data_IF_515641961911
#
_entry.id   IF_515641961911
#
_cell.length_a   1.000
_cell.length_b   1.000
_cell.length_c   1.000
_cell.angle_alpha   90.00
_cell.angle_beta   90.00
_cell.angle_gamma   90.00
#
_symmetry.space_group_name_H-M   'P 1'
#
loop_
_entity.id
_entity.type
_entity.pdbx_description
1 polymer ?
#
# COMPACT_ATOMS: atom_id res chain seq x y z
N UNK A 1 -6.26 44.32 -14.27
CA UNK A 1 -6.34 44.51 -12.86
C UNK A 1 -4.37 44.41 -12.62
N UNK A 2 -4.71 45.23 -11.64
CA UNK A 2 -3.17 46.06 -11.73
C UNK A 2 -1.80 45.52 -11.39
N UNK A 3 -1.17 46.38 -11.66
CA UNK A 3 0.41 45.79 -11.67
C UNK A 3 0.74 45.86 -9.90
N UNK A 4 0.00 46.09 -9.06
CA UNK A 4 0.08 45.93 -7.24
C UNK A 4 -0.37 44.53 -6.83
N UNK A 5 -1.03 43.82 -7.96
CA UNK A 5 -1.29 42.10 -7.32
C UNK A 5 -0.45 41.03 -7.62
N UNK A 6 0.94 41.58 -8.41
CA UNK A 6 1.85 40.43 -8.23
C UNK A 6 2.31 40.06 -6.57
N UNK A 7 1.91 39.40 -5.64
CA UNK A 7 1.90 39.00 -4.82
C UNK A 7 3.11 38.22 -5.05
N UNK A 8 4.03 38.19 -5.35
CA UNK A 8 5.49 37.35 -5.14
C UNK A 8 6.02 37.41 -3.69
N UNK A 9 6.04 36.94 -3.12
CA UNK A 9 6.70 36.04 -2.18
C UNK A 9 7.92 35.38 -3.41
N UNK A 10 9.52 36.27 -3.41
CA UNK A 10 9.94 35.13 -4.61
C UNK A 10 10.37 33.78 -4.70
N UNK A 11 10.16 33.18 -5.58
CA UNK A 11 9.98 31.70 -5.75
C UNK A 11 11.29 30.72 -4.84
N UNK A 12 12.23 31.93 -4.88
CA UNK A 12 13.36 31.87 -3.75
C UNK A 12 13.13 31.64 -2.73
N UNK A 13 11.69 31.98 -1.86
CA UNK A 13 11.82 31.66 -0.56
C UNK A 13 11.27 30.63 -0.34
N UNK A 14 10.26 29.67 -1.37
CA UNK A 14 10.19 28.39 -0.88
C UNK A 14 11.51 27.64 -0.97
N UNK A 15 12.61 27.77 -1.27
CA UNK A 15 14.09 27.18 -1.29
C UNK A 15 14.45 26.77 -0.14
N UNK A 16 14.97 26.29 0.34
CA UNK A 16 16.09 26.16 1.44
C UNK A 16 17.33 26.94 1.00
N UNK A 17 18.00 27.62 2.53
CA UNK A 17 19.15 27.57 2.33
C UNK A 17 20.34 27.78 1.78
N UNK A 18 20.17 26.14 2.06
CA UNK A 18 20.89 24.95 1.57
C UNK A 18 20.87 24.98 0.53
N UNK A 19 19.61 25.06 -0.52
CA UNK A 19 19.48 24.78 -1.91
C UNK A 19 20.37 25.83 -2.29
N UNK A 20 19.56 27.25 -1.85
CA UNK A 20 20.32 28.31 -2.35
C UNK A 20 21.90 28.82 -2.47
N UNK A 21 22.10 28.15 -0.84
CA UNK A 21 23.80 28.57 -0.97
C UNK A 21 24.21 27.16 -2.24
N UNK A 22 23.98 25.67 -2.58
CA UNK A 22 24.68 25.60 -3.10
C UNK A 22 24.86 25.72 -4.77
N UNK A 23 23.43 26.53 -5.18
CA UNK A 23 22.89 27.18 -6.11
C UNK A 23 23.79 28.41 -6.49
N UNK A 24 24.59 28.84 -5.47
CA UNK A 24 25.58 30.13 -5.78
C UNK A 24 26.92 29.60 -6.33
N UNK A 25 27.35 28.79 -5.01
CA UNK A 25 28.30 28.09 -4.52
C UNK A 25 28.47 26.90 -4.35
N UNK A 26 28.34 25.95 -5.57
CA UNK A 26 28.57 24.47 -5.17
C UNK A 26 30.14 24.40 -5.22
N UNK A 27 30.43 23.09 -4.15
CA UNK A 27 31.55 22.54 -3.48
C UNK A 27 32.16 21.67 -4.66
N UNK A 28 30.94 20.74 -5.07
CA UNK A 28 32.27 19.57 -6.29
C UNK A 28 31.66 19.70 -7.49
N UNK A 29 31.72 21.09 -8.20
CA UNK A 29 31.19 21.22 -9.28
C UNK A 29 32.81 21.47 -10.42
N UNK A 30 32.84 20.85 -11.10
CA UNK A 30 34.44 20.64 -11.76
C UNK A 30 34.26 19.31 -12.68
N UNK A 31 35.55 19.01 -13.01
CA UNK A 31 35.95 17.62 -14.11
C UNK A 31 36.94 17.01 -13.39
N UNK A 32 37.22 15.85 -13.41
CA UNK A 32 38.29 14.84 -13.10
C UNK A 32 39.08 14.26 -14.50
N UNK A 33 40.16 14.97 -14.69
CA UNK A 33 41.37 14.41 -16.08
C UNK A 33 41.64 13.08 -15.92
N UNK A 34 41.53 12.59 -16.96
CA UNK A 34 42.42 11.18 -16.82
C UNK A 34 44.19 11.37 -16.01
N UNK A 35 44.78 12.60 -16.35
CA UNK A 35 46.03 12.85 -15.57
C UNK A 35 45.86 12.95 -13.98
N UNK A 36 45.05 13.83 -13.88
CA UNK A 36 44.12 13.90 -12.34
C UNK A 36 44.00 12.66 -11.69
N UNK A 37 43.38 11.35 -12.52
CA UNK A 37 43.07 9.94 -11.68
C UNK A 37 44.29 9.25 -11.73
N UNK A 38 44.90 9.56 -12.17
CA UNK A 38 46.66 8.21 -11.70
C UNK A 38 46.27 6.86 -11.75
N UNK A 39 46.53 6.85 -10.96
CA UNK A 39 46.25 5.35 -10.82
C UNK A 39 44.53 4.52 -10.22
N UNK A 40 43.76 5.54 -9.92
CA UNK A 40 43.07 5.59 -9.40
C UNK A 40 42.15 5.24 -10.49
N UNK A 41 40.82 4.61 -10.30
CA UNK A 41 40.01 4.43 -11.55
C UNK A 41 38.86 5.53 -11.69
N UNK A 42 38.73 6.18 -12.55
CA UNK A 42 38.31 7.37 -13.30
C UNK A 42 37.25 7.02 -13.60
N UNK A 43 35.58 6.92 -13.06
CA UNK A 43 34.51 7.00 -14.25
C UNK A 43 33.84 8.00 -14.78
N UNK A 44 33.18 7.86 -15.92
CA UNK A 44 32.23 9.74 -16.22
C UNK A 44 31.12 8.83 -16.83
N UNK A 45 29.99 9.46 -16.10
CA UNK A 45 28.71 8.86 -16.37
C UNK A 45 28.31 10.34 -16.87
N UNK A 46 27.28 10.02 -17.61
CA UNK A 46 26.25 11.17 -18.43
C UNK A 46 25.22 11.09 -18.52
N UNK A 47 24.21 11.98 -17.63
CA UNK A 47 22.67 11.31 -17.73
C UNK A 47 21.54 12.66 -17.84
N UNK A 48 20.83 12.86 -18.70
CA UNK A 48 20.01 13.69 -18.86
C UNK A 48 18.11 13.56 -18.89
N UNK A 49 17.71 14.48 -18.58
CA UNK A 49 15.94 14.50 -18.36
C UNK A 49 15.38 15.63 -19.84
N UNK A 50 15.34 14.75 -20.81
CA UNK A 50 14.50 15.25 -21.69
C UNK A 50 13.14 15.85 -21.48
N UNK A 51 12.65 15.52 -20.80
CA UNK A 51 11.30 16.61 -20.18
C UNK A 51 11.67 18.08 -20.14
N UNK A 52 12.68 18.20 -19.26
CA UNK A 52 12.80 19.32 -18.17
C UNK A 52 14.17 19.76 -19.14
N UNK A 53 14.62 19.35 -19.73
CA UNK A 53 16.32 20.10 -20.35
C UNK A 53 17.33 19.63 -19.91
N UNK A 54 17.07 19.08 -18.53
CA UNK A 54 18.39 18.99 -17.76
C UNK A 54 19.43 18.16 -18.07
N UNK A 55 20.36 17.98 -17.66
CA UNK A 55 21.79 17.75 -17.85
C UNK A 55 22.63 17.38 -16.87
N UNK A 56 23.54 16.42 -16.33
CA UNK A 56 24.42 16.06 -15.43
C UNK A 56 25.65 15.14 -16.12
N UNK A 57 26.87 15.77 -15.88
CA UNK A 57 27.55 14.90 -15.91
C UNK A 57 28.76 14.68 -14.67
N UNK A 58 28.70 13.11 -14.23
CA UNK A 58 29.25 12.83 -13.05
C UNK A 58 30.13 12.27 -13.14
N UNK A 59 31.85 12.92 -12.37
CA UNK A 59 32.73 12.03 -12.47
C UNK A 59 33.22 11.21 -10.92
N UNK A 60 33.73 10.23 -10.98
CA UNK A 60 33.82 9.43 -9.92
C UNK A 60 35.55 9.58 -9.55
N UNK A 61 36.27 9.25 -8.88
CA UNK A 61 37.82 8.99 -8.84
C UNK A 61 37.20 7.75 -7.84
N UNK A 62 37.60 6.26 -7.81
CA UNK A 62 37.77 5.48 -7.26
C UNK A 62 39.31 5.18 -6.92
N UNK A 63 39.61 4.33 -5.51
CA UNK A 63 40.67 3.73 -5.07
C UNK A 63 40.47 2.75 -5.07
N UNK A 64 41.25 1.89 -6.10
CA UNK A 64 40.96 0.34 -6.50
C UNK A 64 41.46 -0.71 -4.92
N UNK A 65 42.25 0.18 -4.08
CA UNK A 65 42.22 -0.91 -3.14
C UNK A 65 41.40 -1.54 -1.91
N UNK A 66 40.39 -0.19 -2.14
CA UNK A 66 39.46 -0.18 -0.70
C UNK A 66 38.02 -0.24 -1.80
N UNK A 67 38.26 0.20 -3.03
CA UNK A 67 36.61 0.34 -3.72
C UNK A 67 36.12 1.61 -3.23
N UNK A 68 36.35 2.33 -2.95
CA UNK A 68 36.14 4.20 -2.01
C UNK A 68 35.48 4.66 -3.07
N UNK A 69 34.77 6.14 -3.15
CA UNK A 69 34.98 6.91 -3.98
C UNK A 69 35.92 8.25 -3.08
N UNK A 70 37.00 8.63 -3.45
CA UNK A 70 37.58 9.52 -2.62
C UNK A 70 37.25 10.86 -3.60
N UNK A 71 37.10 10.64 -4.79
CA UNK A 71 36.54 12.05 -5.49
C UNK A 71 35.08 12.13 -6.38
N UNK A 72 34.12 12.76 -5.73
CA UNK A 72 33.03 12.89 -6.69
C UNK A 72 32.74 14.70 -7.11
N UNK A 73 32.80 14.59 -7.99
CA UNK A 73 32.74 15.58 -9.40
C UNK A 73 31.94 15.74 -10.19
N UNK A 74 30.98 17.12 -10.36
CA UNK A 74 30.11 17.19 -11.79
C UNK A 74 30.21 18.49 -12.63
N UNK A 75 29.96 18.30 -13.58
CA UNK A 75 29.00 19.46 -14.29
C UNK A 75 27.57 19.39 -14.59
N UNK A 76 27.04 20.24 -14.43
CA UNK A 76 25.37 20.36 -14.44
C UNK A 76 24.98 21.40 -16.06
N UNK A 77 24.31 21.41 -16.75
CA UNK A 77 23.45 22.24 -17.33
C UNK A 77 22.29 21.84 -17.20
N UNK A 78 21.69 23.21 -16.64
CA UNK A 78 19.88 23.16 -16.68
C UNK A 78 19.50 24.15 -15.13
N UNK A 79 18.53 23.95 -14.49
CA UNK A 79 18.15 25.17 -13.58
C UNK A 79 19.12 25.06 -12.01
N UNK A 80 19.06 25.78 -11.49
CA UNK A 80 19.73 25.85 -10.42
C UNK A 80 19.64 24.53 -9.25
N UNK A 81 18.29 24.03 -9.25
CA UNK A 81 17.96 23.22 -7.94
C UNK A 81 18.61 21.87 -8.44
N UNK A 82 18.77 21.30 -10.03
CA UNK A 82 19.81 20.49 -10.79
C UNK A 82 21.34 21.16 -10.34
N UNK A 83 21.77 22.04 -10.18
CA UNK A 83 22.91 22.32 -9.60
C UNK A 83 23.34 22.13 -8.24
N UNK A 84 22.35 22.73 -7.45
CA UNK A 84 22.25 22.07 -6.11
C UNK A 84 22.05 20.85 -5.75
N UNK A 85 20.88 20.16 -6.63
CA UNK A 85 20.82 18.28 -6.34
C UNK A 85 22.13 17.91 -6.53
N UNK A 86 22.70 17.90 -7.79
CA UNK A 86 24.01 17.67 -8.38
C UNK A 86 25.56 17.54 -7.33
N UNK A 87 25.74 18.90 -6.61
CA UNK A 87 26.28 19.67 -5.52
C UNK A 87 26.47 18.26 -4.72
N UNK A 88 24.99 18.51 -4.31
CA UNK A 88 24.52 17.81 -3.03
C UNK A 88 24.87 15.87 -3.07
N UNK A 89 24.74 15.01 -3.81
CA UNK A 89 24.51 13.86 -4.95
C UNK A 89 26.28 13.65 -4.79
N UNK A 90 26.56 14.77 -5.33
CA UNK A 90 28.20 14.80 -5.55
C UNK A 90 28.86 14.43 -3.95
N UNK A 91 28.53 15.28 -2.90
CA UNK A 91 28.76 15.14 -1.86
C UNK A 91 28.93 13.90 -0.73
N UNK A 92 27.23 13.15 -0.86
CA UNK A 92 27.29 12.34 -0.44
C UNK A 92 27.62 11.09 -0.97
N UNK A 93 28.18 10.95 -2.28
CA UNK A 93 28.89 9.86 -2.61
C UNK A 93 30.56 9.91 -1.91
N UNK A 94 30.78 10.94 -1.32
CA UNK A 94 32.06 10.50 -1.10
C UNK A 94 32.37 9.77 -0.22
N UNK A 95 33.47 9.36 -0.05
CA UNK A 95 33.88 8.16 0.89
C UNK A 95 32.81 6.94 0.53
N UNK A 96 32.29 6.79 -0.10
CA UNK A 96 31.17 5.80 -0.22
C UNK A 96 32.02 4.57 -0.81
N UNK A 97 31.55 3.22 -0.83
CA UNK A 97 31.44 2.22 -1.96
C UNK A 97 30.64 2.37 -3.31
N UNK A 98 31.04 1.61 -4.12
CA UNK A 98 30.18 1.98 -5.40
C UNK A 98 28.84 1.38 -5.10
N UNK A 99 28.74 0.32 -4.27
CA UNK A 99 27.16 -0.58 -3.73
C UNK A 99 26.59 0.52 -2.54
N UNK A 100 27.56 1.03 -2.00
CA UNK A 100 26.53 2.23 -0.75
C UNK A 100 26.06 3.32 -1.99
N UNK A 101 27.46 3.81 -2.20
CA UNK A 101 26.23 4.94 -3.65
C UNK A 101 25.30 4.79 -4.16
N UNK A 102 24.93 3.34 -5.06
CA UNK A 102 24.04 3.00 -5.77
C UNK A 102 22.50 3.21 -5.21
N UNK A 103 22.48 2.62 -3.47
CA UNK A 103 21.53 2.59 -2.36
C UNK A 103 21.32 4.85 -1.91
N UNK A 104 21.91 5.71 -2.47
CA UNK A 104 21.52 7.13 -2.34
C UNK A 104 20.50 6.83 -3.16
N UNK A 105 19.05 7.54 -2.73
CA UNK A 105 17.80 7.77 -3.08
C UNK A 105 17.73 9.28 -3.48
N UNK A 106 16.82 9.69 -4.52
CA UNK A 106 16.42 10.85 -4.63
C UNK A 106 15.82 11.04 -4.04
N UNK A 107 15.46 11.11 -2.57
CA UNK A 107 14.67 11.51 -1.18
C UNK A 107 15.86 11.75 -0.48
N UNK A 108 17.02 10.61 -0.32
CA UNK A 108 18.08 11.34 0.42
C UNK A 108 19.08 12.28 -0.04
N UNK A 109 18.63 12.72 -0.99
CA UNK A 109 19.59 13.89 -1.69
C UNK A 109 18.58 15.23 -1.46
N UNK A 110 17.26 15.18 -1.90
CA UNK A 110 16.22 16.02 -1.04
C UNK A 110 16.18 16.59 0.29
N UNK A 111 16.01 15.27 1.11
CA UNK A 111 16.37 15.51 2.64
C UNK A 111 17.61 15.98 2.89
N UNK A 112 19.03 15.85 2.59
CA UNK A 112 20.09 16.14 2.81
C UNK A 112 20.45 18.05 2.48
N UNK A 113 19.18 18.34 1.57
CA UNK A 113 19.49 19.68 1.39
C UNK A 113 18.28 20.67 2.36
N UNK A 114 17.62 20.29 2.96
CA UNK A 114 16.16 20.71 3.96
C UNK A 114 16.96 21.13 4.88
N UNK A 115 16.50 22.19 5.23
CA UNK A 115 16.91 23.29 6.37
C UNK A 115 16.56 22.81 7.54
N UNK A 116 15.32 21.82 7.57
CA UNK A 116 14.70 21.38 8.70
C UNK A 116 13.96 20.16 8.32
N UNK A 117 13.83 19.06 9.19
CA UNK A 117 13.52 17.66 8.70
C UNK A 117 12.03 17.35 7.99
N UNK A 118 11.13 18.64 8.30
CA UNK A 118 9.72 18.83 7.91
C UNK A 118 8.95 19.49 7.01
N UNK A 119 10.60 20.50 6.66
CA UNK A 119 9.98 21.24 5.43
C UNK A 119 10.89 20.88 4.35
N UNK A 120 10.00 20.12 2.84
CA UNK A 120 11.27 20.53 1.85
C UNK A 120 11.94 21.57 1.64
N UNK A 121 13.20 20.77 0.82
CA UNK A 121 14.46 21.79 0.63
C UNK A 121 13.95 22.61 -0.74
N UNK A 122 12.67 21.93 -1.66
CA UNK A 122 12.64 22.99 -2.96
C UNK A 122 10.58 22.35 -3.01
N UNK A 123 10.00 23.23 -3.90
CA UNK A 123 8.54 22.86 -4.61
C UNK A 123 8.91 21.60 -4.86
N UNK A 124 7.14 21.15 -4.91
CA UNK A 124 7.12 19.82 -5.37
C UNK A 124 7.64 19.84 -6.72
N UNK A 125 7.33 20.44 -7.75
CA UNK A 125 7.59 21.15 -9.21
C UNK A 125 9.19 20.21 -9.61
N UNK A 126 9.70 20.74 -8.50
CA UNK A 126 11.18 21.13 -8.54
C UNK A 126 12.06 19.60 -8.13
N UNK A 127 11.59 18.81 -7.65
CA UNK A 127 12.03 16.89 -7.00
C UNK A 127 12.74 16.76 -8.50
N UNK A 128 12.09 17.06 -9.54
CA UNK A 128 12.95 16.13 -10.48
C UNK A 128 14.35 16.11 -10.63
N UNK A 129 14.87 17.35 -9.93
CA UNK A 129 16.24 17.50 -10.28
C UNK A 129 17.55 16.44 -8.84
N UNK A 130 16.11 16.07 -7.93
CA UNK A 130 17.02 14.90 -7.23
C UNK A 130 16.40 13.82 -7.90
N UNK A 131 15.71 13.44 -8.61
CA UNK A 131 15.53 11.62 -9.77
C UNK A 131 17.02 11.98 -10.30
N UNK A 132 17.46 12.86 -11.26
CA UNK A 132 18.25 13.19 -11.60
C UNK A 132 19.57 12.80 -11.21
N UNK A 133 20.01 13.25 -10.34
CA UNK A 133 20.85 12.90 -9.12
C UNK A 133 21.20 11.27 -9.09
N UNK A 134 19.98 10.83 -8.44
CA UNK A 134 20.13 9.49 -8.46
C UNK A 134 20.18 8.54 -9.57
N UNK A 135 19.63 8.95 -10.68
CA UNK A 135 19.72 8.16 -12.23
C UNK A 135 21.29 7.90 -12.70
N UNK A 136 22.04 9.39 -12.26
CA UNK A 136 23.54 9.69 -13.27
C UNK A 136 24.28 8.72 -11.87
N UNK A 137 23.85 8.38 -10.79
CA UNK A 137 24.68 7.67 -9.65
C UNK A 137 24.34 5.89 -9.95
N UNK A 138 23.12 5.65 -10.64
CA UNK A 138 22.84 4.04 -11.06
C UNK A 138 23.91 4.45 -12.76
N UNK A 139 23.90 5.61 -13.26
CA UNK A 139 24.62 5.48 -14.56
C UNK A 139 26.18 5.50 -14.03
N UNK A 140 26.75 5.86 -13.67
CA UNK A 140 28.02 5.60 -12.71
C UNK A 140 28.37 4.41 -12.50
N UNK A 141 27.45 3.60 -11.24
CA UNK A 141 27.61 2.52 -10.91
C UNK A 141 27.24 1.24 -12.46
N UNK A 142 26.80 1.56 -13.26
CA UNK A 142 26.79 0.49 -14.36
C UNK A 142 27.92 0.61 -15.19
N UNK A 143 28.54 1.45 -15.28
CA UNK A 143 29.67 2.17 -16.24
C UNK A 143 30.96 1.37 -14.94
N UNK A 144 30.89 1.10 -13.69
CA UNK A 144 31.80 0.91 -13.10
C UNK A 144 32.03 -0.91 -12.96
N UNK A 145 30.83 -1.33 -12.67
CA UNK A 145 30.25 -2.72 -12.71
C UNK A 145 30.06 -3.54 -14.05
N UNK A 146 30.25 -2.91 -14.68
CA UNK A 146 29.94 -2.99 -16.52
C UNK A 146 28.90 -4.26 -16.71
N UNK A 147 27.66 -3.33 -16.24
CA UNK A 147 26.29 -4.17 -15.90
C UNK A 147 25.08 -3.48 -16.41
N UNK A 148 24.22 -3.65 -16.95
CA UNK A 148 22.89 -2.80 -17.08
C UNK A 148 22.76 -1.80 -15.90
N UNK A 149 22.17 -0.58 -16.00
CA UNK A 149 21.55 0.08 -15.27
C UNK A 149 20.31 -0.51 -14.77
N UNK A 150 19.33 -1.13 -15.82
CA UNK A 150 18.38 -1.18 -15.28
C UNK A 150 18.33 -2.78 -14.38
N UNK A 151 19.43 -3.66 -13.94
CA UNK A 151 20.01 -4.34 -13.00
C UNK A 151 19.77 -3.95 -11.65
N UNK A 152 19.79 -2.24 -11.62
CA UNK A 152 19.72 -2.13 -10.43
C UNK A 152 18.50 -1.71 -9.59
N UNK A 153 17.38 -2.02 -11.00
CA UNK A 153 15.85 -1.87 -10.54
C UNK A 153 15.50 -3.32 -10.40
N UNK A 154 15.18 -3.80 -9.56
CA UNK A 154 14.64 -4.99 -9.61
C UNK A 154 13.35 -5.19 -9.26
N UNK A 155 12.72 -4.17 -9.03
CA UNK A 155 11.22 -3.65 -8.83
C UNK A 155 10.66 -2.23 -10.10
N UNK A 156 9.28 -2.54 -10.61
CA UNK A 156 8.88 -1.62 -10.99
C UNK A 156 8.35 -0.48 -10.43
N UNK A 157 8.89 0.48 -11.08
CA UNK A 157 9.00 1.67 -10.58
C UNK A 157 7.75 2.64 -10.84
N UNK A 158 6.63 2.47 -10.48
CA UNK A 158 5.13 3.28 -10.61
C UNK A 158 5.36 4.75 -10.69
N UNK A 159 6.02 5.42 -9.90
CA UNK A 159 5.92 6.73 -9.42
C UNK A 159 7.43 7.40 -9.25
N UNK A 160 8.26 7.52 -10.40
CA UNK A 160 9.46 8.21 -10.23
C UNK A 160 9.61 9.24 -9.96
N UNK A 161 8.83 10.24 -9.69
CA UNK A 161 9.15 11.44 -9.10
C UNK A 161 9.35 11.50 -7.62
N UNK A 162 8.86 10.43 -6.97
CA UNK A 162 9.01 10.28 -5.44
C UNK A 162 9.35 8.81 -5.38
N UNK A 163 10.24 7.98 -6.37
CA UNK A 163 10.69 6.35 -6.56
C UNK A 163 9.97 5.56 -5.91
N UNK A 164 8.93 5.21 -6.23
CA UNK A 164 7.88 4.16 -5.13
C UNK A 164 7.20 3.31 -6.73
N UNK A 165 8.10 2.38 -6.04
CA UNK A 165 7.91 0.57 -6.49
C UNK A 165 6.32 0.63 -6.55
N UNK A 166 6.07 0.10 -7.77
CA UNK A 166 4.62 -0.58 -7.59
C UNK A 166 4.16 -1.53 -6.12
N UNK A 167 5.25 -2.60 -6.02
CA UNK A 167 5.46 -2.98 -5.09
C UNK A 167 4.74 -2.32 -3.84
N UNK A 168 6.21 -1.41 -3.64
CA UNK A 168 5.99 -0.58 -2.38
C UNK A 168 4.21 -0.15 -1.66
N UNK A 169 3.51 0.18 -3.07
CA UNK A 169 2.35 1.48 -2.81
C UNK A 169 1.19 -0.17 -2.79
N UNK A 170 1.42 -1.40 -3.32
CA UNK A 170 0.73 -2.36 -3.40
C UNK A 170 0.68 -2.73 -1.37
N UNK A 171 1.61 -2.85 -0.92
CA UNK A 171 2.03 -3.12 0.65
C UNK A 171 1.73 -1.81 1.34
N UNK A 172 1.93 -0.98 0.67
CA UNK A 172 1.55 0.10 1.93
C UNK A 172 -0.30 -0.05 1.73
N UNK A 173 -0.92 0.07 0.90
CA UNK A 173 -2.47 -0.25 0.46
C UNK A 173 -2.85 -1.07 1.15
N UNK A 174 -2.19 -2.33 1.24
CA UNK A 174 -2.54 -3.64 2.16
C UNK A 174 -2.56 -3.51 3.43
N UNK A 175 -1.21 -3.20 3.93
CA UNK A 175 -1.17 -2.83 5.36
C UNK A 175 -1.96 -1.89 5.94
N UNK A 176 -2.53 -0.59 5.59
CA UNK A 176 -3.18 0.32 5.52
C UNK A 176 -4.71 0.37 5.55
N UNK A 177 -4.78 -0.71 4.92
CA UNK A 177 -6.21 -0.95 4.12
C UNK A 177 -6.63 0.58 3.53
N UNK A 178 -5.71 1.03 2.70
CA UNK A 178 -6.11 2.25 1.89
C UNK A 178 -7.17 1.82 0.82
N UNK A 179 -8.09 3.26 0.65
CA UNK A 179 -9.43 2.91 -0.40
C UNK A 179 -9.06 4.09 -1.22
N UNK A 180 -8.67 5.16 -1.02
CA UNK A 180 -8.65 6.27 -2.05
C UNK A 180 -7.05 6.35 -2.52
N UNK A 181 -7.03 7.37 -3.75
CA UNK A 181 -6.02 7.56 -3.98
C UNK A 181 -5.32 9.07 -2.84
N UNK A 182 -6.48 9.87 -2.71
CA UNK A 182 -5.26 10.89 -1.20
C UNK A 182 -4.70 9.89 -0.36
N UNK A 183 -5.33 8.89 -0.07
CA UNK A 183 -4.89 8.18 1.14
C UNK A 183 -3.45 7.42 0.66
N UNK A 184 -3.05 6.77 -0.74
CA UNK A 184 -1.89 6.42 -1.35
C UNK A 184 -0.90 7.45 -1.18
N UNK A 185 -0.97 8.48 -1.82
CA UNK A 185 -0.24 9.76 -1.88
C UNK A 185 0.15 10.60 -0.66
N UNK A 186 -1.02 10.43 0.41
CA UNK A 186 -0.36 10.99 1.75
C UNK A 186 1.04 9.81 2.42
N UNK A 187 0.52 8.58 2.33
CA UNK A 187 1.60 8.17 2.78
C UNK A 187 2.68 7.48 2.18
N UNK A 188 2.84 7.26 0.80
CA UNK A 188 3.77 7.16 -0.07
C UNK A 188 4.33 7.99 -0.87
N UNK A 189 3.69 9.34 -0.88
CA UNK A 189 4.07 10.29 -1.69
C UNK A 189 4.26 10.06 -3.10
N UNK A 190 3.70 8.75 -3.58
CA UNK A 190 3.42 8.61 -4.91
C UNK A 190 2.19 9.68 -5.80
N UNK A 191 2.55 10.34 -6.44
CA UNK A 191 1.81 11.34 -7.23
C UNK A 191 1.28 12.48 -6.38
N UNK A 192 2.40 12.90 -4.88
CA UNK A 192 2.14 14.44 -4.61
C UNK A 192 2.53 15.63 -5.20
N UNK A 193 3.88 15.24 -6.53
CA UNK A 193 4.92 15.94 -6.86
C UNK A 193 3.86 16.24 -8.47
N UNK A 194 4.06 15.68 -9.48
CA UNK A 194 3.96 15.62 -11.04
C UNK A 194 2.84 15.66 -11.19
N UNK A 195 2.06 14.60 -10.23
CA UNK A 195 0.95 13.80 -10.64
C UNK A 195 0.31 12.80 -11.37
N UNK A 196 1.85 12.53 -12.74
CA UNK A 196 1.43 11.79 -13.96
C UNK A 196 1.35 10.64 -13.47
N UNK A 197 1.67 9.74 -12.22
CA UNK A 197 1.15 8.27 -12.10
C UNK A 197 -0.11 8.25 -11.42
N UNK A 198 -0.46 9.16 -10.93
CA UNK A 198 -2.05 9.35 -10.47
C UNK A 198 -3.15 8.62 -11.38
N UNK A 199 -3.94 9.19 -12.75
CA UNK A 199 -4.67 8.84 -13.78
C UNK A 199 -3.69 9.49 -14.89
N UNK A 200 -4.36 9.23 -16.03
CA UNK A 200 -3.88 9.94 -17.76
C UNK A 200 -4.37 11.06 -17.67
N UNK A 201 -3.14 12.10 -18.21
CA UNK A 201 -3.77 13.46 -18.35
C UNK A 201 -2.64 14.42 -17.50
N UNK A 202 -1.53 13.38 -16.78
CA UNK A 202 -0.12 14.41 -15.91
C UNK A 202 0.31 15.24 -17.29
N UNK A 203 2.03 15.19 -16.31
CA UNK A 203 3.02 15.75 -17.22
C UNK A 203 3.39 14.27 -18.22
N UNK A 204 3.66 13.82 -17.89
CA UNK A 204 3.51 12.48 -19.05
C UNK A 204 2.65 11.43 -18.72
N UNK A 205 2.91 10.22 -20.33
CA UNK A 205 1.71 8.88 -20.04
C UNK A 205 2.77 7.90 -19.00
N UNK A 206 2.13 7.16 -18.29
CA UNK A 206 2.27 6.08 -17.57
C UNK A 206 1.88 4.89 -18.24
N UNK A 207 2.83 3.24 -17.96
CA UNK A 207 1.72 2.48 -18.24
C UNK A 207 1.04 1.67 -17.38
N UNK A 208 1.27 2.28 -15.65
CA UNK A 208 -0.05 1.70 -15.07
C UNK A 208 -0.12 3.32 -14.22
N UNK A 209 -1.68 3.62 -13.50
CA UNK A 209 -1.45 4.32 -13.42
C UNK A 209 -2.20 3.88 -11.50
N UNK A 210 -1.85 4.51 -10.65
CA UNK A 210 -2.33 4.61 -9.06
C UNK A 210 -3.84 4.09 -9.14
N UNK A 211 -4.54 5.01 -9.95
CA UNK A 211 -5.98 4.84 -10.22
C UNK A 211 -6.31 3.21 -10.32
N UNK A 212 -5.59 2.91 -11.25
CA UNK A 212 -6.25 1.40 -11.85
C UNK A 212 -5.55 0.36 -11.17
N UNK A 213 -3.97 0.32 -10.13
CA UNK A 213 -3.80 -0.21 -9.37
C UNK A 213 -4.57 0.06 -8.28
N UNK A 214 -5.46 1.00 -7.93
CA UNK A 214 -6.07 0.65 -6.18
C UNK A 214 -7.34 -0.15 -6.87
N UNK A 215 -8.09 0.21 -7.87
CA UNK A 215 -9.09 -0.20 -8.62
C UNK A 215 -9.44 -1.83 -8.53
N UNK A 216 -8.24 -2.59 -9.01
CA UNK A 216 -7.45 -4.13 -8.86
C UNK A 216 -7.51 -4.14 -7.46
N UNK A 217 -7.12 -3.78 -6.69
CA UNK A 217 -7.01 -3.85 -5.73
C UNK A 217 -8.08 -4.31 -4.23
N UNK A 218 -8.86 -3.21 -4.61
CA UNK A 218 -10.38 -3.13 -3.93
C UNK A 218 -11.36 -4.33 -4.42
N UNK A 219 -11.13 -4.57 -5.56
CA UNK A 219 -11.84 -5.57 -6.17
C UNK A 219 -10.91 -7.39 -5.63
N UNK A 220 -9.86 -6.93 -5.44
CA UNK A 220 -9.42 -8.08 -4.65
C UNK A 220 -9.91 -8.21 -3.74
N UNK A 221 -9.93 -7.23 -2.76
CA UNK A 221 -10.17 -7.60 -1.83
C UNK A 221 -11.94 -7.59 -1.27
N UNK A 222 -12.45 -6.98 -1.71
CA UNK A 222 -14.23 -7.47 -2.09
C UNK A 222 -14.00 -9.08 -2.54
N UNK A 223 -13.57 -9.06 -3.23
CA UNK A 223 -13.86 -10.68 -4.00
C UNK A 223 -13.32 -11.57 -2.53
N UNK A 224 -12.52 -11.36 -1.95
CA UNK A 224 -11.97 -12.15 -0.51
C UNK A 224 -12.85 -12.17 0.26
N UNK A 225 -13.33 -10.89 0.91
CA UNK A 225 -15.14 -10.73 1.48
C UNK A 225 -16.03 -11.47 1.42
N UNK A 226 -16.23 -11.52 0.11
CA UNK A 226 -17.41 -12.39 -0.43
C UNK A 226 -16.84 -13.80 -0.74
N UNK A 227 -15.98 -14.39 -0.74
CA UNK A 227 -15.61 -15.56 -0.45
C UNK A 227 -15.75 -16.21 1.12
N UNK A 228 -15.08 -15.16 2.04
CA UNK A 228 -14.50 -15.56 3.27
C UNK A 228 -16.18 -15.21 4.03
N UNK A 229 -17.40 -14.80 3.32
CA UNK A 229 -18.86 -14.60 3.79
C UNK A 229 -19.27 -15.59 3.01
N UNK A 230 -19.21 -16.36 2.16
CA UNK A 230 -19.48 -17.50 1.43
C UNK A 230 -18.94 -18.91 2.09
N UNK A 231 -17.70 -18.87 2.67
CA UNK A 231 -17.26 -19.51 3.45
C UNK A 231 -18.13 -19.79 5.04
N UNK A 232 -17.66 -19.12 5.76
CA UNK A 232 -18.70 -18.36 7.13
C UNK A 232 -20.11 -19.04 6.49
N UNK A 233 -20.70 -18.27 6.03
CA UNK A 233 -22.20 -18.72 5.59
C UNK A 233 -22.87 -20.74 5.46
N UNK A 234 -21.46 -21.17 5.03
CA UNK A 234 -21.12 -22.89 4.28
C UNK A 234 -21.25 -23.28 5.92
N UNK A 235 -20.42 -22.89 6.80
CA UNK A 235 -20.01 -23.66 7.78
C UNK A 235 -19.17 -24.81 7.66
N UNK A 236 -18.60 -26.10 8.44
CA UNK A 236 -18.72 -27.11 8.04
C UNK A 236 -19.29 -27.84 8.00
N UNK A 237 -20.61 -27.57 8.00
CA UNK A 237 -22.20 -28.11 8.04
C UNK A 237 -22.22 -29.26 8.75
N UNK A 238 -22.01 -28.39 9.77
CA UNK A 238 -22.38 -29.07 11.59
C UNK A 238 -23.61 -27.69 11.87
N UNK A 239 -24.67 -28.14 12.54
CA UNK A 239 -25.41 -27.45 13.40
C UNK A 239 -24.48 -26.10 14.05
N UNK A 240 -23.55 -26.11 15.21
CA UNK A 240 -22.27 -25.60 15.55
C UNK A 240 -22.18 -24.17 14.54
N UNK A 241 -21.61 -24.71 13.62
CA UNK A 241 -20.91 -23.81 12.82
C UNK A 241 -22.44 -22.63 11.94
N UNK A 242 -23.11 -23.03 11.28
CA UNK A 242 -24.37 -22.14 10.97
C UNK A 242 -24.69 -20.71 11.41
N UNK A 243 -24.87 -19.77 10.66
CA UNK A 243 -25.00 -18.69 10.97
C UNK A 243 -26.77 -18.57 11.30
N UNK A 244 -27.25 -17.67 11.84
CA UNK A 244 -28.24 -17.98 12.91
C UNK A 244 -29.67 -17.92 11.96
N UNK A 245 -29.83 -17.28 10.92
CA UNK A 245 -30.74 -17.64 9.97
C UNK A 245 -30.74 -19.00 9.50
N UNK A 246 -29.64 -19.58 9.39
CA UNK A 246 -29.44 -21.15 8.91
C UNK A 246 -29.86 -21.99 10.31
N UNK A 247 -29.56 -21.72 11.14
CA UNK A 247 -29.89 -22.46 12.38
C UNK A 247 -31.02 -22.31 12.22
N UNK A 248 -32.26 -21.47 12.47
CA UNK A 248 -33.57 -21.43 12.17
C UNK A 248 -34.47 -22.00 11.17
N UNK A 249 -33.70 -22.08 9.82
CA UNK A 249 -33.99 -22.39 8.78
C UNK A 249 -34.04 -23.76 8.84
N UNK A 250 -32.90 -24.82 9.52
CA UNK A 250 -32.69 -26.40 9.88
C UNK A 250 -33.33 -26.58 10.88
N UNK A 251 -33.72 -25.92 11.84
CA UNK A 251 -34.98 -26.09 13.22
C UNK A 251 -36.50 -26.12 12.41
N UNK A 252 -36.77 -25.38 11.58
CA UNK A 252 -38.02 -25.12 11.07
C UNK A 252 -38.16 -26.03 10.17
N UNK A 253 -37.14 -26.41 9.36
CA UNK A 253 -37.51 -27.76 8.13
C UNK A 253 -38.24 -28.82 8.90
N UNK A 254 -37.18 -28.85 10.25
CA UNK A 254 -37.59 -30.59 10.68
C UNK A 254 -38.84 -30.32 11.47
N UNK A 255 -38.98 -29.24 12.38
CA UNK A 255 -40.32 -28.86 12.83
C UNK A 255 -41.58 -29.27 11.89
N UNK A 256 -41.36 -28.69 10.78
CA UNK A 256 -42.56 -29.01 9.50
C UNK A 256 -42.69 -30.56 8.78
N UNK A 257 -41.58 -31.22 8.62
CA UNK A 257 -41.19 -32.61 8.32
C UNK A 257 -41.47 -33.56 9.09
N UNK A 258 -41.17 -33.52 10.43
CA UNK A 258 -40.83 -34.67 11.20
C UNK A 258 -42.29 -34.06 12.63
N UNK A 259 -42.13 -33.14 13.18
CA UNK A 259 -43.19 -32.87 14.50
C UNK A 259 -44.31 -32.74 14.17
N UNK A 260 -44.60 -31.49 13.34
CA UNK A 260 -46.07 -30.70 13.34
C UNK A 260 -46.48 -31.79 11.89
N UNK A 261 -46.61 -32.58 11.81
CA UNK A 261 -47.34 -33.46 10.59
C UNK A 261 -48.31 -34.50 12.25
N UNK A 262 -47.58 -34.68 13.31
CA UNK A 262 -47.89 -35.70 14.45
C UNK A 262 -48.73 -34.89 15.04
N UNK A 263 -48.27 -33.34 15.69
CA UNK A 263 -49.01 -32.99 16.20
C UNK A 263 -50.12 -32.28 15.34
N UNK A 264 -50.56 -31.60 14.42
CA UNK A 264 -51.63 -31.54 13.60
C UNK A 264 -52.43 -32.91 13.64
N UNK A 265 -51.85 -33.91 13.18
CA UNK A 265 -52.64 -35.52 13.87
C UNK A 265 -53.90 -34.79 14.73
N UNK A 266 -53.20 -34.53 16.16
CA UNK A 266 -53.58 -34.37 17.08
C UNK A 266 -54.68 -32.80 17.36
N UNK A 267 -54.73 -32.29 16.85
CA UNK A 267 -55.31 -30.98 16.72
C UNK A 267 -54.46 -29.40 17.55
N UNK A 268 -52.69 -29.91 17.50
CA UNK A 268 -52.05 -29.26 18.17
C UNK A 268 -51.18 -28.81 16.72
N UNK A 269 -49.96 -27.91 17.33
CA UNK A 269 -49.03 -27.43 16.29
C UNK A 269 -48.10 -26.66 17.64
N UNK A 270 -46.75 -26.57 16.79
CA UNK A 270 -45.65 -25.83 17.54
C UNK A 270 -44.97 -24.65 16.69
N UNK A 271 -44.65 -23.68 16.88
CA UNK A 271 -43.77 -22.30 16.59
C UNK A 271 -42.68 -22.43 16.78
N UNK A 272 -41.27 -21.99 16.53
CA UNK A 272 -40.54 -21.35 16.86
C UNK A 272 -40.10 -20.20 17.13
N UNK A 273 -39.73 -19.93 18.03
CA UNK A 273 -39.72 -18.06 18.34
C UNK A 273 -38.35 -17.84 18.82
N UNK A 274 -37.25 -18.54 18.89
CA UNK A 274 -35.89 -18.06 19.30
C UNK A 274 -34.62 -18.89 19.19
N UNK A 275 -33.39 -18.61 18.93
CA UNK A 275 -32.96 -19.90 19.37
C UNK A 275 -31.52 -19.00 19.56
N UNK A 276 -30.83 -19.70 21.20
CA UNK A 276 -30.21 -19.09 21.77
C UNK A 276 -28.80 -19.68 22.06
N UNK A 277 -27.23 -19.19 22.33
CA UNK A 277 -26.72 -19.96 22.41
C UNK A 277 -26.23 -19.63 24.21
N UNK A 278 -26.19 -20.39 25.22
CA UNK A 278 -26.09 -20.32 26.75
C UNK A 278 -25.33 -21.09 26.87
N UNK A 279 -23.94 -21.38 27.67
CA UNK A 279 -22.79 -22.35 27.85
C UNK A 279 -22.82 -23.17 26.95
N UNK A 280 -22.07 -23.13 25.83
CA UNK A 280 -22.15 -24.28 24.21
C UNK A 280 -23.07 -25.28 24.49
N UNK A 281 -24.53 -24.71 24.62
CA UNK A 281 -25.85 -25.49 24.87
C UNK A 281 -26.70 -24.24 23.83
N UNK A 282 -27.60 -24.87 22.21
CA UNK A 282 -28.33 -24.37 22.00
C UNK A 282 -29.68 -24.20 22.93
N UNK A 283 -30.13 -23.30 23.07
CA UNK A 283 -31.55 -23.41 23.60
C UNK A 283 -32.80 -22.91 22.30
N UNK A 284 -33.62 -23.92 22.27
CA UNK A 284 -34.61 -23.52 20.92
C UNK A 284 -35.90 -23.12 21.87
N UNK A 285 -36.14 -22.06 21.44
CA UNK A 285 -37.50 -21.61 22.11
C UNK A 285 -38.69 -21.71 21.38
N UNK A 286 -39.56 -22.54 21.56
CA UNK A 286 -40.52 -22.86 21.15
C UNK A 286 -42.03 -22.37 21.89
N UNK A 287 -43.54 -22.08 21.33
CA UNK A 287 -44.12 -22.15 21.69
C UNK A 287 -45.74 -23.12 21.13
N UNK A 288 -46.41 -23.46 21.86
CA UNK A 288 -47.29 -24.40 21.39
C UNK A 288 -48.59 -23.74 21.09
N UNK A 289 -49.54 -24.66 19.77
CA UNK A 289 -50.73 -23.90 19.62
C UNK A 289 -51.44 -24.89 19.70
N UNK A 290 -52.90 -24.57 19.26
CA UNK A 290 -54.24 -25.34 19.14
C UNK A 290 -54.44 -26.15 20.60
N UNK A 291 -54.37 -27.44 20.41
CA UNK A 291 -54.94 -27.97 21.78
C UNK A 291 -54.23 -28.69 22.38
N UNK A 292 -53.00 -28.51 22.30
CA UNK A 292 -51.39 -28.54 23.12
C UNK A 292 -51.38 -27.14 24.01
N UNK A 293 -52.32 -26.58 24.10
CA UNK A 293 -51.97 -25.57 24.93
C UNK A 293 -52.51 -26.05 26.60
N UNK A 294 -53.47 -27.10 26.27
CA UNK A 294 -54.68 -27.04 27.87
C UNK A 294 -54.04 -28.59 28.11
N UNK A 295 -53.36 -29.56 26.95
CA UNK A 295 -52.91 -31.21 27.91
C UNK A 295 -51.78 -31.06 28.84
N UNK A 296 -52.23 -31.11 30.02
CA UNK A 296 -51.42 -30.82 31.01
C UNK A 296 -50.67 -32.60 31.09
N UNK A 297 -51.17 -33.43 30.61
CA UNK A 297 -50.63 -34.98 30.88
C UNK A 297 -49.73 -35.57 29.68
N UNK A 298 -49.73 -34.62 28.63
CA UNK A 298 -48.70 -35.26 27.38
C UNK A 298 -47.37 -33.83 26.79
N UNK A 299 -47.59 -32.73 28.17
CA UNK A 299 -46.15 -31.66 27.90
C UNK A 299 -45.28 -32.32 27.93
N UNK A 300 -44.61 -32.69 29.10
CA UNK A 300 -43.50 -33.20 29.28
C UNK A 300 -43.07 -34.55 27.92
N UNK A 301 -43.87 -35.39 27.57
CA UNK A 301 -43.51 -36.64 26.20
C UNK A 301 -42.97 -35.64 25.13
N UNK A 302 -44.06 -35.14 24.80
CA UNK A 302 -44.20 -34.04 23.74
C UNK A 302 -43.32 -33.16 23.45
N UNK A 303 -42.34 -32.20 24.09
CA UNK A 303 -40.98 -31.59 24.65
C UNK A 303 -39.76 -32.72 24.59
N UNK A 304 -40.13 -33.01 25.62
CA UNK A 304 -38.74 -34.70 25.32
C UNK A 304 -38.48 -35.25 24.11
N UNK A 305 -39.89 -35.35 23.16
CA UNK A 305 -39.71 -36.07 21.35
C UNK A 305 -39.28 -35.45 20.57
N UNK A 306 -39.85 -34.09 20.39
CA UNK A 306 -39.34 -32.96 19.71
C UNK A 306 -37.66 -32.54 20.11
N UNK A 307 -37.57 -32.65 21.81
CA UNK A 307 -35.51 -32.09 21.96
C UNK A 307 -34.96 -33.41 21.48
N UNK A 308 -35.83 -34.70 21.22
CA UNK A 308 -34.71 -35.85 20.76
C UNK A 308 -34.20 -36.04 19.66
N UNK A 309 -35.72 -35.57 18.98
CA UNK A 309 -35.67 -35.28 17.20
C UNK A 309 -34.94 -34.65 16.71
N UNK A 310 -34.80 -33.30 17.46
CA UNK A 310 -34.00 -32.13 16.90
C UNK A 310 -32.64 -32.45 16.89
N UNK A 311 -31.81 -33.42 18.51
CA UNK A 311 -30.71 -33.60 18.72
C UNK A 311 -29.97 -34.45 17.99
N UNK A 312 -31.04 -35.69 17.37
CA UNK A 312 -30.87 -36.85 16.43
C UNK A 312 -30.23 -36.21 15.10
N UNK A 313 -30.90 -34.85 14.48
CA UNK A 313 -30.92 -34.75 13.45
C UNK A 313 -29.60 -33.81 12.57
N UNK A 314 -29.84 -32.97 13.92
CA UNK A 314 -28.70 -31.58 13.90
C UNK A 314 -27.28 -31.92 14.62
N UNK A 315 -27.33 -33.32 15.03
CA UNK A 315 -26.56 -33.72 16.05
C UNK A 315 -25.35 -32.85 16.74
N UNK A 316 -26.21 -31.57 17.51
CA UNK A 316 -26.05 -30.96 18.44
C UNK A 316 -26.17 -30.75 19.59
N UNK A 317 -25.84 -30.23 20.64
CA UNK A 317 -26.32 -30.10 22.08
C UNK A 317 -27.18 -29.21 21.96
N UNK A 318 -27.87 -29.67 21.93
CA UNK A 318 -29.62 -28.66 22.19
C UNK A 318 -30.59 -29.08 23.03
N UNK A 319 -31.03 -27.96 23.70
CA UNK A 319 -32.09 -27.97 24.94
C UNK A 319 -33.87 -27.13 24.09
N UNK A 320 -34.82 -28.14 24.25
CA UNK A 320 -36.29 -27.36 23.97
C UNK A 320 -36.77 -26.92 25.05
N UNK A 321 -37.22 -25.68 24.83
CA UNK A 321 -37.65 -24.54 26.08
C UNK A 321 -39.16 -24.10 25.24
N UNK A 322 -40.34 -24.32 26.69
CA UNK A 322 -41.56 -23.86 26.16
C UNK A 322 -41.52 -22.03 26.43
N UNK A 323 -42.16 -21.40 25.73
CA UNK A 323 -42.21 -19.98 26.19
C UNK A 323 -43.69 -19.42 25.59
#
# INVERSE_FOLDING_TARGET
MARNDLIGGALWEEYSQEVQRRMDNPANMGEITQEEAGENRLVIADFGAESCGDAVRLYWLIDPKDERIIRSRFKSFGCGTAIASSDMMAELCMGKTVDEAVRITNIDVEKALRDTPDIPAVPGQKMHCSVMAYDVIKKAASIYKNVDMESFEEEFILCECARVTQETIQEVIRLNRLSTLEEIIHYTKAGAFCKSCVRPGGHEAKDLYLADLLATLLEEREAQERSRKIIEAKGDGSFESMGLVQKIKSVESILEEYIRPTLKADGGDVELVDIKEVDEVFEVLIKYRGECMSCSMNTTTTLAGIEDMLRFKLKAPLKVIVV
#
